data_IF_637833223925
#
_entry.id   IF_637833223925
#
_cell.length_a   1.000
_cell.length_b   1.000
_cell.length_c   1.000
_cell.angle_alpha   90.00
_cell.angle_beta   90.00
_cell.angle_gamma   90.00
#
_symmetry.space_group_name_H-M   'P 1'
#
loop_
_entity.id
_entity.type
_entity.pdbx_description
1 polymer ?
#
# COMPACT_ATOMS: atom_id res chain seq x y z
N UNK A 1 21.81 -8.32 4.10
CA UNK A 1 20.60 -9.17 4.10
C UNK A 1 20.36 -9.33 2.90
N UNK A 2 20.18 -10.70 1.97
CA UNK A 2 19.72 -10.99 0.60
C UNK A 2 18.29 -10.92 0.23
N UNK A 3 17.99 -10.13 -1.19
CA UNK A 3 16.67 -10.00 -1.72
C UNK A 3 15.52 -11.06 -1.41
N UNK A 4 15.93 -12.30 -1.75
CA UNK A 4 15.26 -13.68 -1.09
C UNK A 4 14.69 -13.26 0.75
N UNK A 5 15.48 -12.56 1.53
CA UNK A 5 15.54 -12.90 2.77
C UNK A 5 14.25 -11.73 3.02
N UNK A 6 14.19 -10.43 1.91
CA UNK A 6 13.36 -9.44 2.58
C UNK A 6 11.89 -9.58 1.66
N UNK A 7 12.05 -10.14 0.41
CA UNK A 7 10.49 -10.94 -0.29
C UNK A 7 9.78 -11.79 1.11
N UNK A 8 10.74 -12.88 1.34
CA UNK A 8 10.21 -13.89 2.52
C UNK A 8 9.49 -13.07 4.12
N UNK A 9 10.09 -11.82 4.01
CA UNK A 9 9.70 -11.17 5.52
C UNK A 9 8.29 -10.81 5.50
N UNK A 10 8.35 -9.55 3.72
CA UNK A 10 7.58 -8.94 3.22
C UNK A 10 5.94 -9.60 3.02
N UNK A 11 6.16 -10.72 2.44
CA UNK A 11 4.97 -12.00 2.36
C UNK A 11 4.50 -12.27 3.99
N UNK A 12 5.45 -12.75 4.64
CA UNK A 12 5.17 -12.78 5.75
C UNK A 12 4.11 -11.66 6.56
N UNK A 13 4.52 -10.77 6.48
CA UNK A 13 4.15 -9.81 7.19
C UNK A 13 2.76 -9.53 6.49
N UNK A 14 2.10 -9.67 5.07
CA UNK A 14 1.33 -9.62 4.37
C UNK A 14 0.21 -10.46 4.82
N UNK A 15 0.74 -12.10 4.71
CA UNK A 15 -0.14 -12.71 5.67
C UNK A 15 -0.77 -12.42 6.76
N UNK A 16 0.00 -11.82 8.28
CA UNK A 16 -0.43 -11.53 9.10
C UNK A 16 -1.34 -10.18 9.03
N UNK A 17 -1.13 -9.65 8.45
CA UNK A 17 -1.77 -8.45 8.58
C UNK A 17 -3.49 -8.87 8.06
N UNK A 18 -3.24 -9.57 6.51
CA UNK A 18 -4.91 -10.16 6.23
C UNK A 18 -5.55 -11.12 7.31
N UNK A 19 -4.54 -11.99 8.09
CA UNK A 19 -5.12 -12.43 8.71
C UNK A 19 -6.30 -12.04 10.40
N UNK A 20 -5.20 -10.90 10.80
CA UNK A 20 -5.92 -10.05 11.93
C UNK A 20 -7.02 -9.28 11.21
N UNK A 21 -6.82 -8.76 9.92
CA UNK A 21 -8.24 -7.90 9.06
C UNK A 21 -9.47 -9.19 9.13
N UNK A 22 -8.97 -10.63 8.50
CA UNK A 22 -9.90 -11.38 8.50
C UNK A 22 -10.65 -11.47 10.38
N UNK A 23 -9.56 -11.95 11.45
CA UNK A 23 -10.37 -11.96 12.60
C UNK A 23 -10.95 -10.73 12.98
N UNK A 24 -10.68 -9.30 12.95
CA UNK A 24 -11.55 -8.13 13.24
C UNK A 24 -12.65 -8.00 12.57
N UNK A 25 -12.63 -8.76 11.16
CA UNK A 25 -14.30 -8.63 10.19
C UNK A 25 -15.08 -9.23 10.79
N UNK A 26 -14.62 -10.62 11.05
CA UNK A 26 -15.34 -12.07 11.58
C UNK A 26 -15.51 -11.28 13.78
N UNK A 27 -14.98 -11.16 14.21
CA UNK A 27 -15.39 -10.39 15.07
C UNK A 27 -17.02 -9.77 15.72
N UNK A 28 -17.25 -9.04 14.14
CA UNK A 28 -18.13 -7.91 14.37
C UNK A 28 -19.64 -8.40 13.65
N UNK A 29 -19.98 -9.31 13.44
CA UNK A 29 -21.55 -9.70 13.47
C UNK A 29 -22.24 -10.69 14.69
N UNK A 30 -23.18 -9.94 15.21
CA UNK A 30 -23.91 -11.14 15.94
C UNK A 30 -24.56 -11.61 14.96
N UNK A 31 -25.30 -12.41 15.76
CA UNK A 31 -26.10 -13.26 14.95
C UNK A 31 -26.50 -14.47 13.89
N UNK A 32 -26.18 -15.41 13.67
CA UNK A 32 -26.90 -16.77 13.47
C UNK A 32 -26.85 -17.69 14.25
N UNK A 33 -28.41 -18.49 14.01
CA UNK A 33 -28.76 -19.31 14.34
C UNK A 33 -27.80 -21.05 14.39
N UNK A 34 -28.07 -22.05 14.94
CA UNK A 34 -26.81 -23.13 14.83
C UNK A 34 -27.77 -23.57 13.62
N UNK A 35 -27.07 -23.76 12.79
CA UNK A 35 -27.13 -24.77 11.70
C UNK A 35 -26.62 -25.97 12.12
N UNK A 36 -27.10 -27.59 11.72
CA UNK A 36 -26.68 -28.88 12.05
C UNK A 36 -25.41 -28.80 11.58
N UNK A 37 -24.89 -29.83 11.99
CA UNK A 37 -24.61 -31.06 11.67
C UNK A 37 -22.88 -31.24 11.11
N UNK A 38 -22.20 -31.16 11.50
CA UNK A 38 -20.57 -31.55 11.47
C UNK A 38 -19.56 -32.16 12.41
N UNK A 39 -19.68 -33.21 12.44
CA UNK A 39 -19.25 -34.06 13.85
C UNK A 39 -17.80 -34.27 13.69
N UNK A 40 -17.19 -33.07 14.51
CA UNK A 40 -15.75 -33.40 14.91
C UNK A 40 -15.10 -34.21 16.28
N UNK A 41 -14.94 -35.39 15.86
CA UNK A 41 -13.98 -36.43 16.37
C UNK A 41 -13.32 -36.10 17.84
N UNK A 42 -14.33 -36.29 18.76
CA UNK A 42 -12.99 -35.75 19.83
C UNK A 42 -12.72 -36.90 20.56
N UNK A 43 -12.25 -38.00 20.46
CA UNK A 43 -11.82 -39.10 20.41
C UNK A 43 -10.21 -39.19 22.43
N UNK A 44 -10.21 -38.06 22.51
CA UNK A 44 -9.22 -38.10 23.71
C UNK A 44 -9.93 -37.64 24.83
N UNK A 45 -11.11 -37.11 24.67
CA UNK A 45 -11.99 -36.72 26.36
C UNK A 45 -12.28 -38.18 26.91
N UNK A 46 -11.23 -38.36 27.96
CA UNK A 46 -10.91 -39.56 28.65
C UNK A 46 -12.47 -38.89 29.98
N UNK A 47 -14.13 -39.07 30.02
CA UNK A 47 -14.85 -39.04 30.61
C UNK A 47 -14.82 -39.83 31.62
N UNK A 48 -14.57 -40.26 32.75
CA UNK A 48 -15.19 -41.32 33.52
C UNK A 48 -16.67 -40.56 33.85
N UNK A 49 -17.49 -41.61 33.16
CA UNK A 49 -19.12 -41.63 33.16
C UNK A 49 -18.94 -42.72 34.68
N UNK A 50 -19.33 -41.91 35.90
CA UNK A 50 -19.64 -42.23 36.98
C UNK A 50 -21.45 -42.40 36.62
N UNK A 51 -22.27 -43.70 36.86
CA UNK A 51 -23.58 -43.65 36.78
C UNK A 51 -23.89 -42.90 38.05
N UNK A 52 -25.00 -41.85 37.90
CA UNK A 52 -25.61 -41.37 39.42
C UNK A 52 -26.01 -39.89 38.73
N UNK A 53 -27.01 -39.80 39.12
CA UNK A 53 -28.23 -38.53 38.60
C UNK A 53 -27.46 -37.12 39.72
N UNK A 54 -26.88 -36.03 39.09
CA UNK A 54 -26.67 -34.87 39.62
C UNK A 54 -26.09 -34.02 38.51
N UNK A 55 -26.10 -32.80 38.72
CA UNK A 55 -25.92 -31.38 37.74
C UNK A 55 -24.52 -31.62 37.73
N UNK A 56 -23.79 -31.13 36.75
CA UNK A 56 -22.52 -30.58 36.37
C UNK A 56 -22.10 -29.37 37.16
N UNK A 57 -21.98 -29.50 37.93
CA UNK A 57 -21.04 -28.45 39.34
C UNK A 57 -19.81 -28.40 38.33
N UNK A 58 -19.22 -27.30 37.70
CA UNK A 58 -18.02 -26.97 37.36
C UNK A 58 -17.30 -26.73 38.69
N UNK A 59 -15.88 -27.60 38.99
CA UNK A 59 -14.96 -27.50 39.98
C UNK A 59 -14.70 -25.85 39.54
N UNK A 60 -14.87 -24.65 40.68
CA UNK A 60 -14.35 -23.60 40.41
C UNK A 60 -12.92 -23.40 40.53
N UNK A 61 -12.09 -24.07 41.30
CA UNK A 61 -10.95 -23.86 41.82
C UNK A 61 -9.71 -24.09 40.85
N UNK A 62 -10.34 -25.32 39.60
CA UNK A 62 -9.54 -25.95 38.40
C UNK A 62 -9.71 -24.80 37.63
N UNK A 63 -10.41 -23.93 37.50
CA UNK A 63 -10.52 -23.23 36.14
C UNK A 63 -9.99 -21.96 36.47
N UNK A 64 -9.87 -21.32 37.62
CA UNK A 64 -8.88 -19.95 37.87
C UNK A 64 -7.65 -20.35 37.51
N UNK A 65 -6.98 -20.66 38.04
CA UNK A 65 -5.39 -20.87 38.54
C UNK A 65 -5.04 -21.39 37.05
N UNK A 66 -6.31 -22.00 35.97
CA UNK A 66 -5.85 -22.13 34.43
C UNK A 66 -6.14 -20.77 33.59
N UNK A 67 -6.86 -20.23 34.17
CA UNK A 67 -7.06 -18.96 33.49
C UNK A 67 -6.45 -17.58 33.88
N UNK A 68 -5.74 -17.87 35.00
CA UNK A 68 -4.62 -16.85 35.29
C UNK A 68 -3.43 -17.21 34.88
N UNK A 69 -3.16 -18.65 34.54
CA UNK A 69 -1.51 -18.94 34.31
C UNK A 69 -1.65 -18.66 32.64
N UNK A 70 -3.40 -18.69 32.10
CA UNK A 70 -2.92 -18.48 30.51
C UNK A 70 -3.63 -16.80 30.34
N UNK A 71 -3.80 -16.20 31.22
CA UNK A 71 -3.51 -14.45 31.50
C UNK A 71 -2.15 -14.01 31.76
N UNK A 72 -1.27 -14.52 32.73
CA UNK A 72 0.06 -14.21 32.51
C UNK A 72 1.19 -14.86 31.43
N UNK A 73 0.52 -15.73 30.83
CA UNK A 73 1.07 -16.30 29.55
C UNK A 73 0.99 -14.88 28.26
N UNK A 74 -0.51 -14.74 28.24
CA UNK A 74 -0.59 -13.49 27.22
C UNK A 74 0.36 -11.91 27.67
N UNK A 75 -0.03 -12.18 29.00
CA UNK A 75 0.70 -10.60 29.12
C UNK A 75 2.09 -10.50 28.89
N UNK A 76 2.83 -11.88 29.09
CA UNK A 76 4.06 -12.10 28.93
C UNK A 76 4.49 -11.94 27.37
N UNK A 77 3.83 -12.89 26.52
CA UNK A 77 3.34 -12.57 24.86
C UNK A 77 3.41 -11.18 24.69
N UNK A 78 2.53 -10.25 25.11
CA UNK A 78 2.76 -8.65 24.58
C UNK A 78 3.32 -8.06 25.14
N UNK A 79 4.16 -8.10 25.81
CA UNK A 79 5.49 -7.75 26.72
C UNK A 79 6.63 -7.85 25.69
N UNK A 80 6.44 -9.13 25.40
CA UNK A 80 7.89 -9.76 23.87
C UNK A 80 7.48 -9.04 22.69
N UNK A 81 6.14 -8.82 22.33
CA UNK A 81 5.54 -8.14 21.44
C UNK A 81 6.22 -6.93 21.48
N UNK A 82 5.89 -6.00 22.43
CA UNK A 82 6.20 -4.41 22.65
C UNK A 82 7.76 -4.41 22.27
N UNK A 83 8.24 -5.07 23.29
CA UNK A 83 10.07 -4.60 23.09
C UNK A 83 10.51 -5.30 21.44
N UNK A 84 9.80 -6.49 20.84
CA UNK A 84 9.90 -6.25 19.19
C UNK A 84 9.67 -5.32 18.56
N UNK A 85 8.22 -4.37 18.92
CA UNK A 85 7.91 -3.70 17.97
C UNK A 85 8.52 -2.39 18.27
N UNK A 86 9.60 -2.11 19.43
CA UNK A 86 9.59 -1.16 20.00
C UNK A 86 11.40 -1.31 18.75
N UNK A 87 11.94 -2.34 19.05
CA UNK A 87 13.18 -2.41 18.05
C UNK A 87 12.91 -2.40 16.73
N UNK A 88 11.56 -2.47 16.55
CA UNK A 88 11.36 -2.42 14.84
C UNK A 88 11.39 -1.20 14.34
N UNK A 89 10.68 -0.21 15.29
CA UNK A 89 10.63 1.13 15.38
C UNK A 89 11.60 1.46 15.42
N UNK A 90 12.73 1.53 16.79
CA UNK A 90 14.42 2.43 16.46
C UNK A 90 14.86 1.73 15.40
N UNK A 91 15.08 0.39 14.56
CA UNK A 91 15.62 -0.20 13.40
C UNK A 91 14.84 0.93 12.29
N UNK A 92 13.81 1.08 11.89
CA UNK A 92 12.88 1.66 11.09
C UNK A 92 13.61 3.58 11.75
N UNK A 93 14.00 3.91 12.50
CA UNK A 93 13.88 5.16 12.78
C UNK A 93 15.53 5.39 12.36
N UNK A 94 16.49 4.69 13.41
CA UNK A 94 17.59 3.89 12.54
C UNK A 94 18.10 3.97 11.15
N UNK A 95 17.17 3.46 10.54
CA UNK A 95 17.46 3.35 9.06
C UNK A 95 16.08 4.69 8.11
N UNK A 96 15.96 5.19 8.94
CA UNK A 96 15.54 6.70 8.73
C UNK A 96 16.25 7.49 9.07
N UNK A 97 17.36 7.30 9.16
CA UNK A 97 18.46 8.53 9.16
C UNK A 97 17.88 9.25 7.88
N UNK A 98 18.28 10.32 7.42
CA UNK A 98 17.68 10.67 6.27
C UNK A 98 18.78 10.64 4.96
N UNK A 99 18.44 9.59 4.36
CA UNK A 99 19.11 9.32 3.06
C UNK A 99 18.01 10.28 2.39
N UNK A 100 17.64 11.52 2.79
CA UNK A 100 17.50 12.74 1.47
C UNK A 100 19.14 12.87 1.11
N UNK A 101 19.73 11.54 0.31
CA UNK A 101 20.42 11.83 -0.76
C UNK A 101 19.82 11.27 -1.25
N UNK A 102 19.09 12.03 -2.70
CA UNK A 102 18.56 12.06 -3.72
C UNK A 102 19.71 11.53 -4.07
N UNK A 103 19.42 9.84 -4.25
CA UNK A 103 20.38 9.06 -5.30
C UNK A 103 19.57 9.98 -6.82
N UNK A 104 20.09 10.97 -7.16
CA UNK A 104 20.33 11.47 -8.55
C UNK A 104 20.88 10.29 -9.05
N UNK A 105 19.83 9.33 -9.81
CA UNK A 105 20.20 8.36 -11.04
C UNK A 105 20.58 9.92 -12.33
N UNK A 106 21.52 9.58 -12.67
CA UNK A 106 22.70 10.90 -13.55
C UNK A 106 21.16 10.70 -14.36
N UNK A 107 20.38 11.11 -14.69
CA UNK A 107 19.36 11.88 -15.68
C UNK A 107 20.51 13.00 -16.26
N UNK A 108 20.57 12.50 -17.22
CA UNK A 108 21.40 13.90 -18.08
C UNK A 108 20.75 15.22 -17.71
N UNK A 109 21.22 16.20 -17.83
CA UNK A 109 21.05 17.59 -17.30
C UNK A 109 20.46 17.68 -18.96
N UNK A 110 19.20 17.40 -19.08
CA UNK A 110 18.72 17.81 -20.42
C UNK A 110 18.41 19.55 -20.06
N UNK A 111 19.57 20.39 -20.53
CA UNK A 111 19.25 21.91 -20.64
C UNK A 111 18.16 22.19 -22.05
N UNK A 112 18.01 21.21 -22.80
CA UNK A 112 16.77 21.96 -23.53
C UNK A 112 15.20 22.34 -22.98
N UNK A 113 14.79 23.58 -23.56
CA UNK A 113 13.67 23.75 -23.17
C UNK A 113 12.56 23.26 -24.34
N UNK A 114 12.14 22.89 -24.36
CA UNK A 114 11.02 23.02 -25.35
C UNK A 114 10.00 23.97 -25.35
N UNK A 115 9.54 24.21 -26.98
CA UNK A 115 8.71 25.30 -27.13
C UNK A 115 7.27 25.03 -26.90
N UNK A 116 6.84 23.85 -26.81
CA UNK A 116 5.70 23.64 -27.02
C UNK A 116 5.22 22.14 -26.08
N UNK A 117 3.84 21.53 -25.81
CA UNK A 117 3.82 20.38 -24.60
C UNK A 117 3.74 19.02 -26.25
N UNK A 118 3.52 19.44 -27.68
CA UNK A 118 3.77 18.65 -28.75
C UNK A 118 5.28 18.52 -28.94
N UNK A 119 5.99 19.07 -28.79
CA UNK A 119 7.23 19.35 -28.71
C UNK A 119 7.51 17.96 -27.95
N UNK A 120 7.10 18.19 -26.13
CA UNK A 120 7.39 17.19 -25.65
C UNK A 120 7.15 15.99 -25.72
N UNK A 121 5.83 16.13 -26.15
CA UNK A 121 5.26 14.63 -26.83
C UNK A 121 5.99 13.96 -27.66
N UNK A 122 6.56 13.96 -28.89
CA UNK A 122 7.11 14.00 -29.39
C UNK A 122 8.65 13.40 -29.17
N UNK A 123 9.48 14.01 -28.62
CA UNK A 123 10.77 13.92 -27.92
C UNK A 123 10.54 12.62 -27.04
N UNK A 124 9.49 12.91 -26.30
CA UNK A 124 9.42 11.27 -25.64
C UNK A 124 8.51 10.17 -26.77
N UNK A 125 8.36 10.45 -27.26
CA UNK A 125 7.38 9.55 -27.99
C UNK A 125 6.03 8.46 -27.43
N UNK A 126 5.13 9.65 -27.19
CA UNK A 126 4.11 9.37 -26.03
C UNK A 126 2.55 10.19 -26.64
N UNK A 127 1.59 9.24 -26.95
CA UNK A 127 0.26 9.56 -27.37
C UNK A 127 -0.25 10.98 -27.19
N UNK A 128 -0.26 10.88 -25.97
CA UNK A 128 -0.53 12.12 -25.41
C UNK A 128 0.05 12.73 -24.24
N UNK A 129 -0.37 13.92 -23.68
CA UNK A 129 0.71 14.74 -22.56
C UNK A 129 -0.61 15.96 -22.38
N UNK A 130 -0.35 16.00 -21.11
CA UNK A 130 -1.36 17.33 -20.53
C UNK A 130 -0.78 17.56 -18.89
N UNK A 131 -1.04 19.02 -19.06
CA UNK A 131 -0.77 20.09 -17.62
C UNK A 131 -2.15 19.80 -17.11
N UNK A 132 -1.91 19.24 -15.91
CA UNK A 132 -3.36 19.85 -14.88
C UNK A 132 -3.07 20.76 -13.57
N UNK A 133 -3.69 21.79 -13.93
CA UNK A 133 -3.79 22.61 -12.45
C UNK A 133 -4.30 21.45 -10.96
N UNK A 134 -3.17 21.49 -10.10
CA UNK A 134 -3.49 19.99 -8.98
C UNK A 134 -4.53 20.68 -8.18
N UNK A 135 -5.05 22.38 -8.09
CA UNK A 135 -5.83 23.12 -6.95
C UNK A 135 -7.59 22.61 -7.67
N UNK A 136 -7.49 23.06 -9.46
CA UNK A 136 -9.14 22.80 -9.71
C UNK A 136 -9.25 21.09 -10.11
N UNK A 137 -7.78 20.34 -10.60
CA UNK A 137 -8.01 19.10 -11.21
C UNK A 137 -8.33 19.22 -12.84
N UNK A 138 -8.45 20.45 -13.29
CA UNK A 138 -8.55 20.88 -14.49
C UNK A 138 -6.93 20.38 -16.03
N UNK A 139 -7.79 20.29 -16.67
CA UNK A 139 -6.33 20.53 -17.66
C UNK A 139 -6.53 21.83 -18.32
N UNK A 140 -5.12 22.10 -17.79
CA UNK A 140 -4.56 23.67 -18.16
C UNK A 140 -4.31 23.87 -19.92
N UNK A 141 -3.30 22.82 -20.09
CA UNK A 141 -2.81 22.91 -21.53
C UNK A 141 -3.21 21.14 -21.65
N UNK A 142 -2.50 20.78 -22.68
CA UNK A 142 -2.62 18.98 -23.48
C UNK A 142 -1.90 19.12 -24.75
N UNK A 143 -1.57 18.12 -25.51
CA UNK A 143 -1.45 17.81 -26.90
C UNK A 143 -1.15 16.30 -26.59
N UNK A 144 -2.07 15.85 -28.25
CA UNK A 144 -2.52 14.76 -28.71
C UNK A 144 -4.21 14.94 -27.82
N UNK A 145 -4.57 13.65 -28.27
CA UNK A 145 -6.07 13.22 -28.00
C UNK A 145 -6.17 12.34 -27.29
N UNK A 146 -6.65 12.48 -25.95
CA UNK A 146 -7.29 11.85 -24.93
C UNK A 146 -8.24 12.40 -24.01
N UNK A 147 -8.95 11.70 -23.65
CA UNK A 147 -10.15 12.10 -22.46
C UNK A 147 -9.41 12.06 -21.16
N UNK A 148 -8.23 13.54 -20.66
CA UNK A 148 -7.50 13.62 -18.99
C UNK A 148 -9.01 13.71 -17.86
N UNK A 149 -9.71 13.96 -18.56
CA UNK A 149 -11.42 14.15 -17.62
C UNK A 149 -12.03 12.81 -16.82
N UNK A 150 -11.23 11.82 -17.70
CA UNK A 150 -11.64 10.41 -17.45
C UNK A 150 -10.34 10.11 -16.15
N UNK A 151 -9.60 10.82 -15.39
CA UNK A 151 -8.55 10.56 -15.31
C UNK A 151 -8.29 11.43 -13.66
N UNK A 152 -10.29 11.70 -13.23
CA UNK A 152 -10.04 12.63 -12.29
C UNK A 152 -9.76 12.10 -10.68
N UNK A 153 -10.14 10.79 -10.73
CA UNK A 153 -10.10 9.81 -9.57
C UNK A 153 -8.15 9.80 -9.21
N UNK A 154 -7.58 9.59 -10.27
CA UNK A 154 -6.24 9.28 -10.09
C UNK A 154 -5.25 10.23 -9.51
N UNK A 155 -5.71 11.53 -10.31
CA UNK A 155 -5.61 12.87 -9.69
C UNK A 155 -5.43 13.31 -8.59
N UNK A 156 -7.05 13.17 -8.33
CA UNK A 156 -7.32 13.34 -6.42
C UNK A 156 -6.66 12.42 -5.64
N UNK A 157 -6.20 11.17 -5.70
CA UNK A 157 -5.23 10.57 -5.34
C UNK A 157 -3.75 10.90 -5.00
N UNK A 158 -3.25 11.21 -6.36
CA UNK A 158 -1.95 11.51 -6.58
C UNK A 158 -1.75 12.69 -5.50
N UNK A 159 -2.93 13.66 -5.20
CA UNK A 159 -2.94 14.92 -4.44
C UNK A 159 -2.84 14.85 -2.64
N UNK A 160 -4.03 13.93 -2.86
CA UNK A 160 -4.07 13.59 -1.58
C UNK A 160 -3.60 12.51 -0.75
N UNK A 161 -2.89 11.68 -1.10
CA UNK A 161 -1.99 10.56 -0.52
C UNK A 161 -0.37 10.95 -1.32
N UNK A 162 -0.08 12.23 -1.63
CA UNK A 162 1.10 12.80 -2.04
C UNK A 162 1.57 12.30 -3.01
N UNK A 163 1.49 11.52 -3.78
CA UNK A 163 2.35 9.97 -4.43
C UNK A 163 3.18 11.48 -5.30
N UNK A 164 4.25 10.41 -5.42
CA UNK A 164 5.44 11.18 -6.73
C UNK A 164 5.36 10.74 -8.04
N UNK A 165 4.78 9.72 -8.11
CA UNK A 165 4.13 8.85 -9.24
C UNK A 165 3.72 7.72 -9.61
N UNK A 166 2.04 7.68 -10.09
CA UNK A 166 1.08 7.00 -9.97
C UNK A 166 1.07 6.65 -11.31
N UNK A 167 1.55 5.27 -11.69
CA UNK A 167 1.45 4.86 -12.97
C UNK A 167 0.44 3.55 -13.10
N UNK A 168 -0.47 3.54 -14.01
CA UNK A 168 -2.10 2.77 -14.49
C UNK A 168 -2.19 2.49 -16.00
N UNK A 169 -2.55 1.39 -15.96
CA UNK A 169 -3.31 0.86 -16.90
C UNK A 169 -5.05 1.06 -17.02
N UNK A 170 -5.20 1.89 -18.29
CA UNK A 170 -6.29 2.12 -18.83
C UNK A 170 -6.52 1.52 -19.98
N UNK A 171 -7.91 0.76 -20.27
CA UNK A 171 -7.61 -0.01 -21.58
C UNK A 171 -6.51 -0.31 -22.17
N UNK A 172 -6.25 0.10 -23.18
CA UNK A 172 -4.46 -0.32 -23.66
C UNK A 172 -3.95 1.08 -23.84
N UNK A 173 -4.20 1.70 -22.70
CA UNK A 173 -3.16 2.75 -22.94
C UNK A 173 -2.38 2.86 -21.01
N UNK A 174 -1.07 2.92 -21.21
CA UNK A 174 -0.37 3.20 -19.93
C UNK A 174 -0.26 4.73 -19.45
N UNK A 175 -0.80 5.00 -18.70
CA UNK A 175 -0.90 6.55 -18.23
C UNK A 175 0.08 6.64 -16.74
N UNK A 176 0.71 7.90 -17.08
CA UNK A 176 1.81 7.82 -16.02
C UNK A 176 1.37 9.38 -15.25
N UNK A 177 1.33 9.66 -14.54
CA UNK A 177 0.42 11.11 -13.74
C UNK A 177 1.08 11.23 -12.38
N UNK A 178 1.87 12.09 -12.87
CA UNK A 178 3.45 12.55 -11.61
C UNK A 178 3.07 14.57 -11.60
N UNK A 179 3.71 14.82 -10.08
CA UNK A 179 3.49 16.12 -9.68
C UNK A 179 4.95 16.67 -10.39
N UNK A 180 5.01 17.74 -11.13
CA UNK A 180 6.10 18.47 -11.66
C UNK A 180 6.34 19.56 -10.60
N UNK A 181 5.26 20.41 -10.21
CA UNK A 181 5.76 21.63 -8.95
C UNK A 181 4.55 21.62 -8.29
N UNK A 182 4.44 22.21 -7.01
CA UNK A 182 3.27 22.70 -6.03
C UNK A 182 2.03 23.19 -6.16
N UNK A 183 1.71 23.32 -7.59
CA UNK A 183 0.40 23.41 -8.40
C UNK A 183 0.22 22.95 -9.61
N UNK A 184 0.95 22.30 -10.38
CA UNK A 184 1.12 21.47 -11.90
C UNK A 184 1.49 20.01 -11.64
N UNK A 185 0.38 18.85 -11.64
CA UNK A 185 0.82 18.11 -12.21
C UNK A 185 0.56 17.81 -13.83
N UNK A 186 1.21 17.00 -14.19
CA UNK A 186 1.63 16.12 -15.59
C UNK A 186 0.57 14.96 -15.63
N UNK A 187 0.20 14.50 -16.94
CA UNK A 187 -0.40 12.97 -17.36
C UNK A 187 0.58 12.58 -18.27
N UNK A 188 1.19 11.43 -18.65
CA UNK A 188 1.77 11.15 -20.00
C UNK A 188 0.49 9.83 -20.41
N UNK A 189 0.41 9.45 -21.72
CA UNK A 189 -0.71 8.36 -21.80
C UNK A 189 0.27 7.92 -23.01
N UNK A 190 1.10 6.52 -22.86
CA UNK A 190 1.28 5.65 -24.15
C UNK A 190 0.99 4.37 -24.20
N UNK A 191 1.16 3.98 -25.48
CA UNK A 191 0.58 2.96 -25.91
C UNK A 191 1.56 1.82 -25.46
N UNK A 192 2.38 1.93 -25.15
CA UNK A 192 3.96 0.89 -24.76
C UNK A 192 4.19 1.88 -23.10
N UNK A 193 4.75 0.20 -21.99
CA UNK A 193 4.90 0.88 -21.28
C UNK A 193 6.24 1.94 -21.25
N UNK A 194 6.63 2.88 -20.01
CA UNK A 194 7.77 3.83 -20.42
C UNK A 194 8.38 3.26 -19.53
N UNK A 195 9.79 3.26 -19.01
CA UNK A 195 10.70 3.00 -18.50
C UNK A 195 11.08 4.10 -17.85
N UNK A 196 11.26 3.72 -16.33
CA UNK A 196 11.72 5.20 -15.55
C UNK A 196 12.56 6.26 -15.86
N UNK A 197 13.34 5.76 -16.57
CA UNK A 197 14.47 6.82 -17.73
C UNK A 197 13.78 7.48 -18.19
N UNK A 198 12.49 7.20 -19.19
CA UNK A 198 11.86 7.87 -20.11
C UNK A 198 10.65 8.62 -19.18
N UNK A 199 10.44 8.70 -18.12
CA UNK A 199 9.68 9.47 -17.15
C UNK A 199 10.24 10.22 -16.57
N UNK A 200 11.47 9.99 -15.99
CA UNK A 200 12.73 11.23 -15.79
C UNK A 200 12.76 12.05 -16.78
N UNK A 201 13.08 12.09 -18.04
CA UNK A 201 13.20 12.91 -19.40
C UNK A 201 12.27 13.82 -19.11
N UNK A 202 10.83 13.00 -19.31
CA UNK A 202 9.53 13.46 -19.43
C UNK A 202 9.92 14.63 -18.31
N UNK A 203 9.84 14.35 -16.96
CA UNK A 203 9.32 15.10 -16.15
C UNK A 203 10.51 16.12 -16.41
N UNK A 204 12.21 15.96 -16.36
CA UNK A 204 12.95 17.51 -16.97
C UNK A 204 12.56 18.20 -17.87
N UNK A 205 12.02 17.62 -19.46
CA UNK A 205 11.49 18.57 -20.58
C UNK A 205 10.45 19.30 -19.76
N UNK A 206 9.47 18.66 -19.03
CA UNK A 206 8.48 19.64 -18.98
C UNK A 206 8.62 20.39 -17.85
N UNK A 207 9.60 20.65 -16.72
CA UNK A 207 10.47 21.39 -16.17
C UNK A 207 10.82 22.57 -16.56
N UNK A 208 11.57 22.35 -17.87
CA UNK A 208 12.02 22.98 -18.44
C UNK A 208 11.27 23.95 -19.96
N UNK A 209 10.39 23.43 -19.82
CA UNK A 209 9.15 24.02 -20.53
C UNK A 209 8.38 24.98 -20.22
N UNK A 210 7.84 24.39 -18.63
CA UNK A 210 7.24 25.37 -17.89
C UNK A 210 8.06 26.56 -17.21
N UNK A 211 9.51 26.20 -16.97
CA UNK A 211 10.81 27.49 -16.74
C UNK A 211 10.53 28.22 -17.73
N UNK A 212 10.39 28.45 -18.80
CA UNK A 212 10.90 29.19 -19.95
C UNK A 212 9.41 29.75 -20.58
N UNK A 213 8.01 29.43 -20.23
CA UNK A 213 7.21 30.33 -20.04
C UNK A 213 7.55 31.71 -18.87
#
# INVERSE_FOLDING_TARGET
MNLVSLILIIVAVVAVVVIILLVARGGRRGGVKPTKGGSVNLSNINIQQGAGSGGMAANPQVNKSTIDSLREELISRIENLTIIVSEINKRISESVVPQAVVQETPVMMISYAPSSLTEVRDMINVNAVALIDASSMNVTEGSGEYDFESLKDYISMVIRDSLGLLSIVKGNDNVYIMPINKGTLCALVSSRPLSMVEVNVARSLISNYLSSK
#
